data_IF_412581344316
#
_entry.id   IF_412581344316
#
_cell.length_a   1.000
_cell.length_b   1.000
_cell.length_c   1.000
_cell.angle_alpha   90.00
_cell.angle_beta   90.00
_cell.angle_gamma   90.00
#
_symmetry.space_group_name_H-M   'P 1'
#
loop_
_entity.id
_entity.type
_entity.pdbx_description
1 polymer ?
#
# COMPACT_ATOMS: atom_id res chain seq x y z
N UNK A 1 -31.12 10.64 26.73
CA UNK A 1 -30.82 10.37 25.87
C UNK A 1 -29.94 11.02 25.59
N UNK A 2 -28.17 11.13 24.61
CA UNK A 2 -27.77 11.81 24.44
C UNK A 2 -27.47 11.50 23.17
N UNK A 3 -28.09 11.78 22.10
CA UNK A 3 -27.77 11.04 20.65
C UNK A 3 -26.03 11.59 20.36
N UNK A 4 -25.48 10.82 20.26
CA UNK A 4 -24.11 10.82 18.91
C UNK A 4 -22.62 10.67 19.93
N UNK A 5 -22.82 10.40 20.88
CA UNK A 5 -21.70 9.60 21.67
C UNK A 5 -21.29 8.26 20.81
N UNK A 6 -20.28 7.74 20.05
CA UNK A 6 -19.76 6.55 20.20
C UNK A 6 -19.34 5.88 21.29
N UNK A 7 -19.60 4.98 21.83
CA UNK A 7 -18.97 4.13 22.98
C UNK A 7 -18.37 3.26 22.10
N UNK A 8 -16.65 3.61 22.49
CA UNK A 8 -15.53 3.18 21.54
C UNK A 8 -15.39 1.73 22.33
N UNK A 9 -15.53 1.56 23.64
CA UNK A 9 -15.61 0.21 23.95
C UNK A 9 -16.50 -0.72 24.06
N UNK A 10 -17.76 -0.53 23.71
CA UNK A 10 -18.98 -1.39 22.68
C UNK A 10 -18.32 -1.70 21.30
N UNK A 11 -17.96 -0.49 20.60
CA UNK A 11 -17.18 -0.71 19.02
C UNK A 11 -16.06 -1.46 18.91
N UNK A 12 -15.17 -1.34 19.51
CA UNK A 12 -14.42 -2.23 19.81
C UNK A 12 -14.39 -3.89 20.67
N UNK A 13 -15.38 -4.13 20.90
CA UNK A 13 -15.83 -5.23 21.18
C UNK A 13 -16.61 -6.06 20.23
N UNK A 14 -17.48 -5.34 19.38
CA UNK A 14 -18.10 -5.73 18.13
C UNK A 14 -17.41 -6.77 17.05
N UNK A 15 -16.30 -6.35 16.84
CA UNK A 15 -15.64 -7.68 16.27
C UNK A 15 -15.26 -9.08 16.80
N UNK A 16 -15.26 -8.95 18.58
CA UNK A 16 -15.05 -10.28 19.47
C UNK A 16 -16.56 -10.68 19.85
N UNK A 17 -17.60 -10.38 19.15
CA UNK A 17 -18.92 -10.91 19.81
C UNK A 17 -19.18 -12.07 19.11
N UNK A 18 -18.59 -12.36 18.03
CA UNK A 18 -19.23 -13.47 17.04
C UNK A 18 -17.69 -14.30 17.02
N UNK A 19 -16.50 -14.77 17.90
CA UNK A 19 -15.49 -15.19 17.00
C UNK A 19 -15.61 -16.05 16.17
N UNK A 20 -16.44 -16.92 15.97
CA UNK A 20 -16.47 -17.92 14.30
C UNK A 20 -16.33 -16.64 13.01
N UNK A 21 -17.00 -15.61 13.37
CA UNK A 21 -17.42 -14.83 11.96
C UNK A 21 -15.91 -14.08 11.88
N UNK A 22 -15.23 -13.64 13.41
CA UNK A 22 -14.17 -13.20 13.53
C UNK A 22 -12.61 -13.93 12.27
N UNK A 23 -13.21 -15.59 12.89
CA UNK A 23 -11.83 -16.15 12.36
C UNK A 23 -12.21 -16.60 11.53
N UNK A 24 -13.15 -16.53 10.54
CA UNK A 24 -12.95 -16.77 8.73
C UNK A 24 -12.63 -15.03 8.58
N UNK A 25 -12.88 -14.23 8.65
CA UNK A 25 -12.33 -13.09 8.24
C UNK A 25 -10.55 -12.99 8.48
N UNK A 26 -10.16 -13.35 9.79
CA UNK A 26 -8.69 -13.11 9.80
C UNK A 26 -8.16 -14.82 8.84
N UNK A 27 -9.19 -15.96 8.64
CA UNK A 27 -8.43 -16.76 7.69
C UNK A 27 -8.00 -16.33 6.22
N UNK A 28 -9.07 -15.38 5.92
CA UNK A 28 -9.93 -15.33 4.52
C UNK A 28 -8.82 -14.35 4.27
N UNK A 29 -8.40 -13.31 5.20
CA UNK A 29 -7.31 -12.16 4.76
C UNK A 29 -5.77 -12.32 5.35
N UNK A 30 -5.77 -13.71 5.10
CA UNK A 30 -4.02 -14.01 5.19
C UNK A 30 -3.95 -14.46 3.76
N UNK A 31 -5.07 -14.57 2.87
CA UNK A 31 -4.95 -14.85 1.27
C UNK A 31 -4.80 -13.41 0.45
N UNK A 32 -4.20 -12.67 0.04
CA UNK A 32 -3.71 -11.77 -0.71
C UNK A 32 -5.16 -11.47 -1.40
N UNK A 33 -5.38 -11.91 -2.68
CA UNK A 33 -6.56 -11.89 -3.12
C UNK A 33 -7.70 -11.72 -2.61
N UNK A 34 -7.84 -12.79 -1.74
CA UNK A 34 -9.54 -13.07 -1.05
C UNK A 34 -9.58 -12.12 0.26
N UNK A 35 -8.48 -11.70 0.91
CA UNK A 35 -8.69 -10.33 1.62
C UNK A 35 -9.56 -9.27 0.83
N UNK A 36 -9.57 -8.83 -0.54
CA UNK A 36 -10.71 -8.13 -1.06
C UNK A 36 -11.96 -8.16 -0.29
N UNK A 37 -12.32 -9.48 -0.15
CA UNK A 37 -13.52 -10.00 0.02
C UNK A 37 -13.78 -10.04 1.66
N UNK A 38 -12.85 -9.91 2.44
CA UNK A 38 -12.70 -9.10 4.21
C UNK A 38 -13.04 -8.17 4.28
N UNK A 39 -12.13 -6.92 3.25
CA UNK A 39 -12.27 -5.44 3.21
C UNK A 39 -13.86 -5.04 2.49
N UNK A 40 -14.57 -5.54 1.68
CA UNK A 40 -16.33 -5.63 1.20
C UNK A 40 -17.43 -5.99 2.69
N UNK A 41 -16.77 -7.13 3.58
CA UNK A 41 -17.22 -7.52 4.47
C UNK A 41 -17.27 -6.10 5.86
N UNK A 42 -16.27 -5.92 5.50
CA UNK A 42 -16.20 -4.61 6.65
C UNK A 42 -16.82 -3.49 6.21
N UNK A 43 -17.31 -3.17 5.54
CA UNK A 43 -18.03 -2.15 4.57
C UNK A 43 -19.50 -2.53 4.85
N UNK A 44 -20.22 -3.98 4.77
CA UNK A 44 -20.93 -4.60 4.94
C UNK A 44 -21.48 -4.26 6.01
N UNK A 45 -20.24 -4.53 7.28
CA UNK A 45 -20.64 -4.13 9.00
C UNK A 45 -20.43 -3.10 9.42
N UNK A 46 -19.96 -2.10 8.59
CA UNK A 46 -19.92 -0.32 9.07
C UNK A 46 -21.67 0.26 8.46
N UNK A 47 -22.23 -0.62 8.27
CA UNK A 47 -23.67 -0.24 7.60
C UNK A 47 -23.95 1.25 6.59
N UNK A 48 -22.62 1.63 6.29
CA UNK A 48 -22.40 2.49 4.83
C UNK A 48 -23.14 1.73 3.72
N UNK A 49 -23.26 0.48 3.51
CA UNK A 49 -24.14 -0.16 2.68
C UNK A 49 -25.53 -0.74 2.64
N UNK A 50 -26.14 -0.67 1.73
CA UNK A 50 -27.96 -1.08 1.56
C UNK A 50 -28.08 -2.23 2.43
N UNK A 51 -27.10 -3.23 2.77
CA UNK A 51 -27.31 -4.38 3.48
C UNK A 51 -26.76 -4.07 5.10
N UNK A 52 -28.11 -3.16 5.85
CA UNK A 52 -27.53 -2.87 6.79
C UNK A 52 -27.27 -4.39 8.09
N UNK A 53 -26.37 -4.45 8.96
CA UNK A 53 -26.25 -5.02 9.67
C UNK A 53 -27.81 -5.23 10.79
N UNK A 54 -28.44 -5.37 10.27
CA UNK A 54 -29.79 -5.66 11.09
C UNK A 54 -29.22 -6.29 12.38
N UNK A 55 -29.89 -5.31 13.83
CA UNK A 55 -29.77 -5.78 15.69
C UNK A 55 -28.06 -5.84 15.79
N UNK A 56 -27.23 -5.02 14.82
CA UNK A 56 -26.36 -4.86 15.64
C UNK A 56 -25.03 -5.73 15.86
N UNK A 57 -25.45 -7.11 14.95
CA UNK A 57 -24.90 -7.86 15.31
C UNK A 57 -23.48 -7.57 13.76
N UNK A 58 -22.10 -8.66 13.61
CA UNK A 58 -22.08 -8.74 12.59
C UNK A 58 -22.72 -9.37 11.47
N UNK A 59 -22.46 -9.43 10.37
CA UNK A 59 -23.38 -9.81 8.66
C UNK A 59 -23.07 -10.88 8.31
N UNK A 60 -24.00 -12.32 8.17
CA UNK A 60 -23.45 -13.09 7.63
C UNK A 60 -22.57 -12.95 6.50
N UNK A 61 -21.64 -14.03 6.49
CA UNK A 61 -20.87 -14.68 5.79
C UNK A 61 -21.25 -15.39 4.46
N UNK A 62 -21.96 -14.43 3.49
CA UNK A 62 -22.45 -15.05 2.72
C UNK A 62 -22.13 -13.58 0.94
N UNK A 63 -22.75 -14.73 0.08
CA UNK A 63 -22.32 -13.91 -1.27
C UNK A 63 -21.44 -13.37 -1.23
N UNK A 64 -20.21 -14.13 -1.41
CA UNK A 64 -18.59 -13.95 -1.37
C UNK A 64 -18.68 -13.14 -2.82
N UNK A 65 -19.12 -12.90 -3.63
CA UNK A 65 -18.65 -12.34 -4.91
C UNK A 65 -19.22 -11.36 -5.15
N UNK A 66 -20.11 -10.55 -4.63
CA UNK A 66 -20.99 -9.48 -3.98
C UNK A 66 -19.25 -8.84 -3.02
N UNK A 67 -20.05 -9.51 -1.91
CA UNK A 67 -18.35 -9.36 -0.72
C UNK A 67 -17.21 -8.67 -2.00
N UNK A 68 -16.62 -9.37 -2.73
CA UNK A 68 -15.60 -9.46 -3.32
C UNK A 68 -15.57 -8.14 -4.25
N UNK A 69 -16.56 -7.94 -5.25
CA UNK A 69 -17.36 -6.80 -6.34
C UNK A 69 -16.47 -5.44 -4.88
N UNK A 70 -17.41 -5.54 -3.71
CA UNK A 70 -17.46 -4.17 -2.98
C UNK A 70 -15.89 -4.15 -2.31
N UNK A 71 -15.64 -4.96 -2.21
CA UNK A 71 -14.04 -4.65 -1.42
C UNK A 71 -12.87 -4.41 -2.80
N UNK A 72 -13.08 -5.04 -4.10
CA UNK A 72 -12.55 -4.68 -5.29
C UNK A 72 -12.84 -2.99 -5.32
N UNK A 73 -14.13 -2.77 -5.61
CA UNK A 73 -14.20 -1.11 -5.44
C UNK A 73 -13.52 -0.13 -4.59
N UNK A 74 -13.63 -0.73 -3.27
CA UNK A 74 -12.97 0.12 -2.30
C UNK A 74 -11.68 -0.20 -2.32
N UNK A 75 -10.75 -0.57 -2.52
CA UNK A 75 -9.36 -1.11 -2.90
C UNK A 75 -9.17 0.16 -4.38
N UNK A 76 -10.07 0.02 -5.37
CA UNK A 76 -9.63 0.74 -6.92
C UNK A 76 -9.61 2.50 -5.79
N UNK A 77 -11.20 2.88 -5.40
CA UNK A 77 -11.21 4.09 -4.66
C UNK A 77 -9.77 4.62 -3.95
N UNK A 78 -9.59 3.60 -3.04
CA UNK A 78 -8.50 3.88 -1.94
C UNK A 78 -7.11 3.85 -2.78
N UNK A 79 -6.82 3.49 -3.72
CA UNK A 79 -5.97 3.45 -4.70
C UNK A 79 -6.05 5.09 -4.73
N UNK A 80 -6.73 5.58 -6.05
CA UNK A 80 -6.87 6.50 -6.59
C UNK A 80 -7.19 7.69 -5.85
N UNK A 81 -7.52 7.51 -4.41
CA UNK A 81 -7.26 8.56 -3.08
C UNK A 81 -6.06 8.79 -2.76
N UNK A 82 -5.19 7.44 -3.01
CA UNK A 82 -3.41 7.39 -2.06
C UNK A 82 -2.78 8.27 -3.46
N UNK A 83 -3.66 8.04 -4.70
CA UNK A 83 -2.49 8.99 -5.71
C UNK A 83 -1.70 9.75 -5.71
N UNK A 84 -2.30 11.15 -5.05
CA UNK A 84 -1.82 11.93 -4.85
C UNK A 84 -0.29 11.82 -3.58
N UNK A 85 -0.28 11.22 -3.03
CA UNK A 85 0.51 10.99 -1.60
C UNK A 85 1.54 10.08 -2.39
N UNK A 86 1.27 9.27 -3.24
CA UNK A 86 2.26 7.95 -3.73
C UNK A 86 3.28 9.38 -5.51
N UNK A 87 2.54 10.03 -5.63
CA UNK A 87 3.16 10.83 -6.74
C UNK A 87 4.54 11.85 -5.51
N UNK A 88 3.67 12.72 -4.35
CA UNK A 88 4.64 12.99 -3.14
C UNK A 88 5.46 12.13 -2.86
N UNK A 89 5.18 11.20 -2.44
CA UNK A 89 6.42 10.23 -1.93
C UNK A 89 7.22 9.50 -3.16
N UNK A 90 7.03 9.16 -4.29
CA UNK A 90 8.10 8.87 -4.87
C UNK A 90 8.58 10.34 -6.31
N UNK A 91 8.01 11.08 -5.97
CA UNK A 91 8.07 12.53 -6.60
C UNK A 91 9.28 12.78 -5.32
N UNK A 92 9.15 12.86 -4.33
CA UNK A 92 10.07 13.81 -3.48
C UNK A 92 11.14 12.18 -2.80
N UNK A 93 11.60 11.14 -2.51
CA UNK A 93 11.81 10.12 -2.76
C UNK A 93 12.87 9.61 -3.95
N UNK A 94 12.40 9.89 -4.89
CA UNK A 94 13.07 10.08 -6.20
C UNK A 94 13.47 11.46 -6.47
N UNK A 95 13.52 12.34 -6.32
CA UNK A 95 13.85 13.38 -6.39
C UNK A 95 15.02 13.65 -4.94
N UNK A 96 15.24 12.53 -4.08
CA UNK A 96 15.99 12.59 -3.30
C UNK A 96 17.30 11.81 -3.61
N UNK A 97 17.11 10.31 -3.96
CA UNK A 97 17.59 9.28 -4.50
C UNK A 97 17.93 9.42 -5.40
N UNK A 98 17.22 10.68 -6.92
CA UNK A 98 18.52 10.50 -8.00
C UNK A 98 18.67 11.80 -7.87
N UNK A 99 19.36 12.77 -6.35
CA UNK A 99 19.64 14.00 -6.47
C UNK A 99 21.15 13.79 -6.31
N UNK A 100 22.27 14.87 -7.18
CA UNK A 100 23.35 15.00 -7.58
C UNK A 100 24.50 14.38 -6.00
N UNK A 101 23.72 15.30 -5.15
CA UNK A 101 24.55 14.85 -3.73
C UNK A 101 24.21 13.01 -3.25
N UNK A 102 23.10 12.93 -3.40
CA UNK A 102 22.96 11.29 -3.05
C UNK A 102 23.96 10.22 -3.93
N UNK A 103 23.50 10.51 -5.34
CA UNK A 103 24.35 9.85 -6.30
C UNK A 103 25.97 9.66 -6.00
N UNK A 104 26.73 11.05 -5.64
CA UNK A 104 27.87 10.62 -5.23
C UNK A 104 28.22 9.76 -4.03
N UNK A 105 27.20 10.27 -3.08
CA UNK A 105 27.22 9.15 -2.04
C UNK A 105 27.01 7.90 -2.08
N UNK A 106 26.31 7.61 -2.95
CA UNK A 106 26.43 5.99 -3.04
C UNK A 106 27.07 4.84 -4.02
N UNK A 107 28.21 5.75 -4.60
CA UNK A 107 29.33 5.74 -5.85
C UNK A 107 28.41 5.44 -6.83
N UNK A 108 27.42 6.64 -7.13
CA UNK A 108 26.60 6.76 -8.30
C UNK A 108 27.12 7.65 -9.42
N UNK A 109 26.42 8.17 -10.34
CA UNK A 109 27.03 9.07 -11.39
C UNK A 109 27.69 10.31 -11.03
N UNK A 110 29.13 10.68 -11.36
CA UNK A 110 30.16 11.56 -11.14
C UNK A 110 29.25 13.04 -11.10
N UNK A 111 29.20 13.79 -10.87
CA UNK A 111 28.74 15.42 -11.27
C UNK A 111 28.85 15.85 -12.09
N UNK A 112 29.98 15.70 -13.01
CA UNK A 112 30.13 16.21 -14.65
C UNK A 112 29.34 15.66 -15.60
N UNK A 113 28.88 14.20 -15.09
CA UNK A 113 27.16 13.39 -15.62
C UNK A 113 26.57 14.12 -15.56
N UNK A 114 26.04 14.23 -14.44
CA UNK A 114 24.48 15.10 -14.07
C UNK A 114 24.19 16.48 -14.71
N UNK A 115 25.72 17.16 -15.15
CA UNK A 115 25.52 18.09 -15.99
C UNK A 115 24.96 18.03 -17.12
N UNK A 116 25.75 17.14 -17.82
CA UNK A 116 25.36 16.58 -19.57
C UNK A 116 24.13 15.80 -19.48
N UNK A 117 23.31 14.92 -18.13
CA UNK A 117 22.24 14.13 -18.64
C UNK A 117 21.12 15.41 -17.94
N UNK A 118 21.47 16.85 -17.44
CA UNK A 118 20.24 17.82 -17.42
C UNK A 118 20.52 18.79 -18.82
N UNK A 119 21.77 18.69 -19.76
CA UNK A 119 21.36 19.46 -20.73
C UNK A 119 21.25 18.17 -21.65
N UNK A 120 20.63 17.24 -21.74
CA UNK A 120 20.03 16.36 -22.56
C UNK A 120 21.35 15.70 -23.95
N UNK A 121 22.38 15.72 -23.23
CA UNK A 121 23.74 15.59 -23.83
C UNK A 121 24.52 13.92 -23.68
N UNK A 122 23.90 13.22 -22.88
CA UNK A 122 23.91 11.96 -22.65
C UNK A 122 23.20 10.75 -23.74
N UNK A 123 24.02 9.90 -24.41
CA UNK A 123 23.54 9.11 -25.02
C UNK A 123 23.42 8.05 -24.38
N UNK A 124 22.61 7.13 -24.26
CA UNK A 124 21.92 5.94 -23.83
C UNK A 124 23.24 4.49 -23.97
N UNK A 125 24.18 5.07 -24.57
CA UNK A 125 25.47 4.19 -24.38
C UNK A 125 26.60 4.66 -23.01
N UNK A 126 26.67 5.73 -22.86
CA UNK A 126 26.96 6.68 -22.06
C UNK A 126 26.26 6.17 -19.99
N UNK A 127 24.81 6.01 -20.19
CA UNK A 127 24.47 5.25 -18.74
C UNK A 127 24.60 3.86 -19.21
N UNK A 128 24.14 3.43 -19.98
CA UNK A 128 24.46 1.81 -19.82
C UNK A 128 25.93 1.29 -19.15
N UNK A 129 26.49 2.39 -19.90
CA UNK A 129 28.28 1.70 -19.73
C UNK A 129 28.82 1.83 -18.10
N UNK A 130 28.19 3.24 -17.70
CA UNK A 130 28.56 3.12 -16.31
C UNK A 130 27.67 2.55 -15.11
N UNK A 131 26.43 1.99 -15.63
CA UNK A 131 25.43 1.13 -15.20
C UNK A 131 26.28 -0.01 -15.50
N UNK A 132 26.70 -0.94 -15.84
CA UNK A 132 27.48 -1.97 -16.29
C UNK A 132 28.90 -1.79 -15.07
N UNK A 133 29.74 -1.06 -15.33
CA UNK A 133 30.75 -1.25 -14.59
C UNK A 133 30.23 -0.70 -12.69
N UNK A 134 29.33 0.24 -12.28
CA UNK A 134 28.93 0.52 -11.18
C UNK A 134 27.58 -0.92 -10.54
N UNK A 135 26.93 -1.59 -11.10
CA UNK A 135 26.12 -2.68 -10.73
C UNK A 135 26.23 -3.05 -9.82
N UNK A 136 27.17 -3.39 -8.62
CA UNK A 136 27.36 -3.99 -7.68
C UNK A 136 27.10 -3.25 -6.76
N UNK A 137 27.57 -2.17 -7.29
CA UNK A 137 27.01 -1.14 -5.85
C UNK A 137 25.88 -0.66 -5.61
N UNK A 138 25.00 -0.96 -6.04
CA UNK A 138 23.73 -1.38 -6.03
C UNK A 138 22.82 -2.40 -4.83
N UNK A 139 23.78 -3.53 -4.96
CA UNK A 139 23.21 -5.04 -4.32
C UNK A 139 23.16 -4.79 -2.82
N UNK A 140 24.27 -3.76 -2.18
CA UNK A 140 23.28 -3.34 -0.95
C UNK A 140 22.55 -2.70 -0.59
N UNK A 141 22.31 -2.31 -1.51
CA UNK A 141 20.60 -1.30 -1.68
C UNK A 141 19.65 -1.96 -1.65
N UNK A 142 19.65 -3.09 -2.70
CA UNK A 142 18.38 -3.97 -2.65
C UNK A 142 18.29 -4.92 -1.75
N UNK A 143 19.53 -5.15 -0.82
CA UNK A 143 19.50 -6.13 0.03
C UNK A 143 18.86 -5.79 1.61
N UNK A 144 19.75 -4.14 1.91
CA UNK A 144 19.42 -3.70 2.64
C UNK A 144 17.73 -2.78 2.94
N UNK A 145 17.40 -2.67 1.65
CA UNK A 145 16.10 -2.38 1.52
C UNK A 145 14.87 -3.20 1.36
N UNK A 146 15.12 -4.38 1.27
CA UNK A 146 14.48 -5.27 1.02
C UNK A 146 13.79 -6.09 2.30
N UNK A 147 13.78 -5.91 4.01
CA UNK A 147 12.98 -5.93 4.85
C UNK A 147 11.80 -5.12 4.26
N UNK A 148 12.19 -3.51 4.07
CA UNK A 148 11.08 -2.41 4.29
C UNK A 148 10.41 -2.85 3.37
N UNK A 149 10.73 -3.61 1.76
CA UNK A 149 9.91 -3.70 0.66
C UNK A 149 9.30 -4.66 1.30
N UNK A 150 9.38 -6.12 1.90
CA UNK A 150 8.74 -6.62 1.98
C UNK A 150 7.10 -6.02 3.37
N UNK A 151 7.51 -5.58 4.53
CA UNK A 151 6.65 -4.93 5.45
C UNK A 151 5.83 -3.93 4.79
N UNK A 152 5.76 -3.51 4.02
CA UNK A 152 4.88 -2.87 2.69
C UNK A 152 4.12 -3.68 2.03
N UNK A 153 4.70 -4.60 1.63
CA UNK A 153 3.74 -5.85 0.94
C UNK A 153 2.83 -6.49 1.91
N UNK A 154 2.86 -6.23 3.01
CA UNK A 154 1.99 -7.27 4.50
C UNK A 154 1.07 -6.08 5.15
#
# INVERSE_FOLDING_TARGET
MSEGAIDFVEALRRPFSDTKKFLTGAVLGIIPIVNLTVVGYTMNSTGLTEEKAEGGGLPEWRNYGDLFKKGLMAAVIGFLLFLPALIVLFGTLGGVMFSPTMSVIFGGIPMDTWDKLAAGQITDIQIEGWFARNWTQFIPLFTNAAPFLLLGAL
#
